data_IF_249519017968
#
_entry.id   IF_249519017968
#
_cell.length_a   1.000
_cell.length_b   1.000
_cell.length_c   1.000
_cell.angle_alpha   90.00
_cell.angle_beta   90.00
_cell.angle_gamma   90.00
#
_symmetry.space_group_name_H-M   'P 1'
#
loop_
_entity.id
_entity.type
_entity.pdbx_description
1 polymer ?
#
# COMPACT_ATOMS: atom_id res chain seq x y z
N UNK A 1 9.00 4.37 21.12
CA UNK A 1 7.45 5.60 21.19
C UNK A 1 6.53 4.98 21.98
N UNK A 2 5.54 5.64 22.72
CA UNK A 2 4.39 4.63 23.42
C UNK A 2 3.10 5.52 22.93
N UNK A 3 2.16 5.51 22.29
CA UNK A 3 0.99 5.64 22.20
C UNK A 3 0.26 4.88 23.33
N UNK A 4 -1.03 6.25 24.21
CA UNK A 4 -2.16 5.78 24.78
C UNK A 4 -3.15 6.31 23.96
N UNK A 5 -4.23 5.78 23.59
CA UNK A 5 -5.61 5.85 23.31
C UNK A 5 -6.32 5.60 24.75
N UNK A 6 -7.22 6.95 24.83
CA UNK A 6 -8.35 6.81 25.63
C UNK A 6 -9.81 6.88 25.49
N UNK A 7 -10.69 6.38 26.12
CA UNK A 7 -12.24 6.59 25.87
C UNK A 7 -12.24 5.53 24.70
N UNK A 8 -11.91 4.46 24.44
CA UNK A 8 -12.39 3.31 23.43
C UNK A 8 -13.48 2.52 23.80
N UNK A 9 -14.70 2.90 23.21
CA UNK A 9 -15.71 1.83 23.36
C UNK A 9 -15.48 0.29 24.00
N UNK A 10 -16.19 -0.06 25.19
CA UNK A 10 -15.70 -1.54 25.46
C UNK A 10 -16.38 -2.59 24.49
N UNK A 11 -17.14 -2.39 23.41
CA UNK A 11 -17.39 -3.68 22.74
C UNK A 11 -16.42 -3.21 21.59
N UNK A 12 -15.99 -1.99 21.61
CA UNK A 12 -14.75 -2.35 20.47
C UNK A 12 -13.20 -3.11 20.81
N UNK A 13 -12.97 -2.78 21.88
CA UNK A 13 -12.00 -3.74 23.04
C UNK A 13 -12.48 -4.86 23.34
N UNK A 14 -13.73 -5.53 23.15
CA UNK A 14 -13.85 -6.68 23.56
C UNK A 14 -13.17 -7.58 22.13
N UNK A 15 -14.53 -6.91 21.24
CA UNK A 15 -13.91 -7.25 19.71
C UNK A 15 -12.57 -7.64 19.31
N UNK A 16 -11.60 -6.59 19.43
CA UNK A 16 -10.60 -6.86 19.11
C UNK A 16 -9.51 -7.38 20.19
N UNK A 17 -10.17 -7.98 21.33
CA UNK A 17 -9.10 -8.85 21.93
C UNK A 17 -9.85 -10.40 21.47
N UNK A 18 -11.06 -10.60 20.87
CA UNK A 18 -11.33 -11.85 20.73
C UNK A 18 -11.05 -12.32 19.07
N UNK A 19 -10.94 -11.15 18.39
CA UNK A 19 -9.85 -10.94 17.60
C UNK A 19 -8.65 -11.65 17.52
N UNK A 20 -7.96 -10.91 18.74
CA UNK A 20 -6.65 -11.35 18.59
C UNK A 20 -6.49 -12.41 19.42
N UNK A 21 -7.27 -13.24 20.13
CA UNK A 21 -7.04 -14.50 20.43
C UNK A 21 -7.42 -15.67 19.05
N UNK A 22 -8.78 -15.31 18.63
CA UNK A 22 -8.81 -16.21 17.79
C UNK A 22 -7.71 -16.50 16.65
N UNK A 23 -6.60 -15.23 16.28
CA UNK A 23 -5.26 -14.96 15.48
C UNK A 23 -4.43 -15.88 16.18
N UNK A 24 -4.58 -16.03 17.63
CA UNK A 24 -3.45 -16.54 18.27
C UNK A 24 -1.86 -15.25 18.80
N UNK A 25 -2.44 -14.44 18.62
CA UNK A 25 -1.41 -13.10 18.77
C UNK A 25 -1.78 -11.71 19.64
N UNK A 26 -0.97 -11.41 20.48
CA UNK A 26 -1.11 -10.30 21.76
C UNK A 26 -1.84 -9.24 20.76
N UNK A 27 -2.93 -8.56 21.56
CA UNK A 27 -3.82 -7.70 21.65
C UNK A 27 -3.08 -6.32 20.64
N UNK A 28 -1.88 -6.07 21.14
CA UNK A 28 -0.81 -4.81 21.27
C UNK A 28 -0.11 -5.06 19.50
N UNK A 29 0.42 -6.38 19.43
CA UNK A 29 0.70 -6.76 18.23
C UNK A 29 -0.32 -6.72 17.38
N UNK A 30 -1.68 -7.04 17.07
CA UNK A 30 -2.89 -7.06 16.36
C UNK A 30 -3.07 -5.41 16.19
N UNK A 31 -3.11 -4.64 17.64
CA UNK A 31 -3.03 -3.23 16.88
C UNK A 31 -2.01 -2.75 16.22
N UNK A 32 -1.00 -2.61 16.43
CA UNK A 32 0.02 -2.26 15.65
C UNK A 32 0.42 -2.78 14.23
N UNK A 33 -0.28 -3.89 14.11
CA UNK A 33 -0.30 -3.88 12.29
C UNK A 33 -1.39 -3.68 12.05
N UNK A 34 -2.29 -3.91 12.36
CA UNK A 34 -3.93 -2.59 11.98
C UNK A 34 -3.76 -1.30 11.82
N UNK A 35 -2.60 -0.95 12.86
CA UNK A 35 -2.17 0.32 12.38
C UNK A 35 -1.67 0.96 11.57
N UNK A 36 -0.36 0.07 11.13
CA UNK A 36 0.94 -0.07 10.05
C UNK A 36 -0.11 -0.34 8.75
N UNK A 37 -1.22 -1.17 8.53
CA UNK A 37 -1.78 -1.37 7.32
C UNK A 37 -2.76 -0.06 7.39
N UNK A 38 -3.24 0.56 8.19
CA UNK A 38 -4.38 1.57 7.69
C UNK A 38 -2.75 3.20 7.40
N UNK A 39 -1.42 3.05 8.13
CA UNK A 39 -1.01 3.84 7.52
C UNK A 39 -0.32 3.54 6.44
N UNK A 40 0.00 2.37 5.91
CA UNK A 40 0.09 2.25 3.84
C UNK A 40 -1.21 2.12 3.20
N UNK A 41 -2.42 2.59 3.97
CA UNK A 41 -3.62 2.38 3.12
C UNK A 41 -3.65 3.39 1.85
N UNK A 42 -3.56 5.09 1.87
CA UNK A 42 -3.19 6.22 1.26
C UNK A 42 -2.35 5.80 -0.38
N UNK A 43 -0.79 4.93 0.41
CA UNK A 43 0.42 4.32 -0.27
C UNK A 43 -0.58 3.53 -1.48
N UNK A 44 -1.03 2.39 -1.20
CA UNK A 44 -1.78 1.33 -1.96
C UNK A 44 -2.73 1.58 -2.61
N UNK A 45 -3.38 2.66 -2.10
CA UNK A 45 -4.62 3.04 -3.16
C UNK A 45 -4.23 4.02 -4.16
N UNK A 46 -2.93 4.95 -4.16
CA UNK A 46 -2.07 5.27 -5.19
C UNK A 46 -1.49 4.82 -5.95
N UNK A 47 -0.73 3.40 -5.75
CA UNK A 47 -0.18 2.35 -6.55
C UNK A 47 -1.38 1.49 -7.51
N UNK A 48 -2.50 1.51 -6.66
CA UNK A 48 -3.64 0.86 -7.33
C UNK A 48 -4.31 1.76 -8.46
N UNK A 49 -4.40 3.15 -8.15
CA UNK A 49 -4.95 3.61 -9.30
C UNK A 49 -4.25 4.19 -10.48
N UNK A 50 -2.57 4.23 -10.15
CA UNK A 50 -1.65 4.19 -10.92
C UNK A 50 -1.27 3.01 -11.89
N UNK A 51 -1.86 1.97 -11.29
CA UNK A 51 -1.85 0.52 -12.18
C UNK A 51 -2.53 0.74 -12.86
N UNK A 52 -4.07 1.01 -12.74
CA UNK A 52 -5.21 0.95 -13.43
C UNK A 52 -5.15 1.93 -14.75
N UNK A 53 -4.40 2.98 -14.25
CA UNK A 53 -4.03 4.06 -15.31
C UNK A 53 -3.10 3.18 -16.69
N UNK A 54 -2.52 2.51 -15.64
CA UNK A 54 -0.68 2.14 -16.51
C UNK A 54 -1.73 0.99 -17.56
N UNK A 55 -2.45 0.54 -17.66
CA UNK A 55 -3.13 -0.60 -17.94
C UNK A 55 -4.29 -0.01 -18.88
N UNK A 56 -4.82 1.16 -18.61
CA UNK A 56 -5.76 1.79 -19.63
C UNK A 56 -5.08 2.68 -20.90
N UNK A 57 -3.79 2.91 -20.67
CA UNK A 57 -2.65 3.29 -21.37
C UNK A 57 -2.22 2.52 -22.13
N UNK A 58 -1.52 1.34 -22.28
CA UNK A 58 -1.34 0.01 -22.54
C UNK A 58 -2.40 -0.23 -23.64
N UNK A 59 -3.65 -0.66 -23.19
CA UNK A 59 -5.08 -1.24 -23.84
C UNK A 59 -4.90 -0.01 -25.14
N UNK A 60 -4.91 1.65 -24.51
CA UNK A 60 -5.31 1.89 -25.68
C UNK A 60 -4.10 2.64 -27.13
N UNK A 61 -2.59 2.48 -26.47
CA UNK A 61 -1.57 3.04 -27.16
C UNK A 61 -0.91 1.71 -27.28
N UNK A 62 -0.84 0.40 -26.78
CA UNK A 62 -0.10 -0.72 -26.77
C UNK A 62 1.26 0.00 -25.53
N UNK A 63 2.18 -1.28 -25.45
CA UNK A 63 3.39 -0.75 -24.61
C UNK A 63 4.21 -0.23 -25.47
N UNK A 64 4.33 1.44 -25.02
CA UNK A 64 5.41 2.55 -25.29
C UNK A 64 6.42 2.37 -24.45
N UNK A 65 7.53 2.62 -25.23
CA UNK A 65 8.94 2.08 -25.01
C UNK A 65 9.56 3.34 -23.76
N UNK A 66 10.13 3.43 -22.88
CA UNK A 66 10.82 4.14 -22.42
C UNK A 66 11.44 5.38 -22.66
N UNK A 67 12.13 5.17 -23.95
CA UNK A 67 12.31 5.85 -25.01
C UNK A 67 12.49 5.73 -26.03
N UNK A 68 12.53 7.44 -26.83
CA UNK A 68 12.17 7.35 -28.51
C UNK A 68 13.30 7.07 -29.03
N UNK A 69 13.40 6.44 -30.05
CA UNK A 69 14.03 6.29 -30.97
C UNK A 69 15.41 7.05 -30.94
N UNK A 70 15.31 7.88 -30.98
CA UNK A 70 16.47 9.06 -30.90
C UNK A 70 17.18 9.44 -29.47
N UNK A 71 16.22 9.05 -28.27
CA UNK A 71 17.05 8.88 -26.92
C UNK A 71 18.14 7.52 -26.76
N UNK A 72 17.40 6.48 -27.47
CA UNK A 72 18.18 5.18 -27.57
C UNK A 72 19.26 5.35 -28.76
N UNK A 73 19.67 6.05 -30.12
CA UNK A 73 20.54 6.66 -30.45
C UNK A 73 21.40 7.39 -30.15
N UNK A 74 21.51 8.36 -29.30
CA UNK A 74 22.48 8.76 -28.66
C UNK A 74 22.92 8.52 -27.38
N UNK A 75 22.39 7.70 -26.47
CA UNK A 75 22.62 6.97 -25.37
C UNK A 75 23.64 5.56 -26.27
N UNK A 76 23.52 5.35 -27.15
CA UNK A 76 24.07 4.39 -28.09
C UNK A 76 25.82 5.00 -28.53
N UNK A 77 25.55 5.81 -29.62
CA UNK A 77 26.43 7.20 -29.58
C UNK A 77 27.35 7.32 -28.54
N UNK A 78 26.91 7.20 -27.51
CA UNK A 78 28.00 7.48 -25.86
C UNK A 78 28.24 6.38 -25.37
N UNK A 79 28.35 5.52 -25.49
CA UNK A 79 28.48 3.78 -25.47
C UNK A 79 30.28 4.07 -25.65
#
# INVERSE_FOLDING_TARGET
>A
MEIRVRNVDEGTIAMLRERSQREGRSLASLIRELLTAEAMRPRREMLSRLAAWHEELTKRHGTLPDSTPEIRTKRDQRG
#
